data_IF_079914229499
#
_entry.id   IF_079914229499
#
_cell.length_a   1.000
_cell.length_b   1.000
_cell.length_c   1.000
_cell.angle_alpha   90.00
_cell.angle_beta   90.00
_cell.angle_gamma   90.00
#
_symmetry.space_group_name_H-M   'P 1'
#
loop_
_entity.id
_entity.type
_entity.pdbx_description
1 polymer ?
#
# COMPACT_ATOMS: atom_id res chain seq x y z
N UNK A 1 14.16 14.15 -5.49
CA UNK A 1 13.42 13.85 -4.65
C UNK A 1 11.96 14.49 -4.38
N UNK A 2 10.79 13.98 -3.92
CA UNK A 2 9.46 14.79 -3.51
C UNK A 2 10.03 15.51 -2.01
N UNK A 3 9.79 17.03 -2.18
CA UNK A 3 10.05 17.57 -1.20
C UNK A 3 9.05 17.40 0.55
N UNK A 4 8.17 16.77 0.55
CA UNK A 4 7.47 16.14 1.48
C UNK A 4 8.35 14.85 2.73
N UNK A 5 8.21 14.77 3.04
CA UNK A 5 8.74 13.49 4.38
C UNK A 5 8.48 12.49 4.23
N UNK A 6 8.89 11.16 4.81
CA UNK A 6 7.77 10.02 4.10
C UNK A 6 7.63 10.15 6.36
N UNK A 7 6.69 9.43 6.25
CA UNK A 7 6.08 9.12 7.99
C UNK A 7 7.47 8.09 8.63
N UNK A 8 7.77 8.14 10.11
CA UNK A 8 8.37 7.24 10.59
C UNK A 8 7.87 5.50 10.31
N UNK A 9 6.85 5.67 10.30
CA UNK A 9 5.89 4.31 10.24
C UNK A 9 6.08 3.27 9.05
N UNK A 10 6.30 4.51 7.61
CA UNK A 10 6.30 3.76 6.48
C UNK A 10 5.30 3.68 6.25
N UNK A 11 4.28 3.79 6.67
CA UNK A 11 2.82 4.19 6.17
C UNK A 11 2.56 5.83 5.69
N UNK A 12 3.03 5.85 4.17
CA UNK A 12 2.67 7.47 3.34
C UNK A 12 3.87 8.23 3.80
N UNK A 13 3.70 9.20 3.44
CA UNK A 13 4.14 10.80 3.45
C UNK A 13 2.99 11.44 3.93
N UNK A 14 3.76 12.45 4.94
CA UNK A 14 3.31 13.86 5.72
C UNK A 14 2.60 14.62 5.36
N UNK A 15 1.53 15.42 5.53
CA UNK A 15 0.68 16.35 4.80
C UNK A 15 1.47 17.54 5.52
N UNK A 16 2.15 18.19 5.17
CA UNK A 16 3.10 19.46 5.26
C UNK A 16 3.46 20.92 4.57
N UNK A 17 2.54 20.66 3.50
CA UNK A 17 2.46 21.54 2.40
C UNK A 17 3.95 21.93 1.98
N UNK A 18 4.41 21.11 1.94
CA UNK A 18 5.83 20.33 1.11
C UNK A 18 5.40 19.58 -0.11
N UNK A 19 4.58 19.05 -0.68
CA UNK A 19 3.76 18.24 -1.64
C UNK A 19 3.49 19.13 -3.02
N UNK A 20 4.05 18.28 -4.30
CA UNK A 20 3.84 18.81 -5.16
C UNK A 20 2.46 19.17 -6.01
N UNK A 21 2.07 20.52 -5.81
CA UNK A 21 0.73 20.94 -6.22
C UNK A 21 0.51 19.94 -7.68
N UNK A 22 -0.81 19.70 -8.00
CA UNK A 22 -1.23 18.98 -9.06
C UNK A 22 -1.01 19.32 -10.61
N UNK A 23 -1.14 20.86 -10.37
CA UNK A 23 -0.53 21.56 -11.56
C UNK A 23 0.62 21.98 -12.01
N UNK A 24 1.73 21.21 -11.02
CA UNK A 24 3.24 20.82 -11.52
C UNK A 24 3.47 19.49 -11.38
N UNK A 25 2.62 18.63 -11.47
CA UNK A 25 2.70 17.44 -11.75
C UNK A 25 3.07 17.09 -12.93
N UNK A 26 4.22 16.06 -13.36
CA UNK A 26 4.53 15.55 -14.87
C UNK A 26 3.51 15.70 -15.75
N UNK A 27 3.15 15.51 -16.86
CA UNK A 27 2.35 15.19 -17.81
C UNK A 27 1.43 13.82 -17.68
N UNK A 28 0.23 13.39 -17.54
CA UNK A 28 -0.15 12.54 -18.03
C UNK A 28 -1.11 11.81 -18.60
N UNK A 29 -1.88 11.40 -18.67
CA UNK A 29 -2.98 10.60 -19.56
C UNK A 29 -3.95 10.25 -18.86
N UNK A 30 -4.78 10.36 -19.10
CA UNK A 30 -5.98 9.92 -18.21
C UNK A 30 -6.83 8.62 -18.54
N UNK A 31 -6.47 8.12 -19.95
CA UNK A 31 -6.42 6.66 -20.23
C UNK A 31 -5.32 5.88 -19.63
N UNK A 32 -4.04 6.53 -18.89
CA UNK A 32 -3.08 5.58 -17.70
C UNK A 32 -3.65 5.52 -16.16
N UNK A 33 -4.53 5.77 -15.82
CA UNK A 33 -5.30 6.13 -14.62
C UNK A 33 -6.15 5.01 -14.89
N UNK A 34 -5.56 4.56 -13.42
CA UNK A 34 -5.54 2.94 -13.01
C UNK A 34 -6.83 3.13 -11.38
N UNK A 35 -8.54 2.73 -11.30
CA UNK A 35 -8.84 2.94 -10.51
C UNK A 35 -8.90 1.72 -9.46
N UNK A 36 -8.36 1.57 -8.38
CA UNK A 36 -8.53 0.03 -7.57
C UNK A 36 -9.45 0.36 -6.33
N UNK A 37 -10.38 -0.76 -6.25
CA UNK A 37 -10.79 -0.86 -5.30
C UNK A 37 -9.84 -0.94 -3.53
N UNK A 38 -10.17 -0.10 -2.47
CA UNK A 38 -9.65 0.13 -1.45
C UNK A 38 -9.17 -0.96 -0.71
N UNK A 39 -10.80 -1.82 -0.34
CA UNK A 39 -10.46 -3.27 0.16
C UNK A 39 -10.85 -4.44 -1.14
N UNK A 40 -10.20 -5.54 -1.93
CA UNK A 40 -10.61 -6.18 -2.49
C UNK A 40 -11.19 -7.70 -1.55
N UNK A 41 -11.94 -8.83 -2.86
CA UNK A 41 -12.06 -9.72 -2.32
C UNK A 41 -10.81 -10.41 -2.78
N UNK A 42 -10.79 -11.79 -1.80
CA UNK A 42 -9.58 -12.54 -1.72
C UNK A 42 -9.96 -14.29 -2.91
N UNK A 43 -9.53 -13.82 -3.51
CA UNK A 43 -10.02 -14.69 -4.84
C UNK A 43 -9.92 -16.31 -4.58
N UNK A 44 -9.18 -17.20 -3.48
CA UNK A 44 -8.70 -18.04 -3.27
C UNK A 44 -10.46 -18.68 -2.16
N UNK A 45 -10.06 -17.42 -0.87
CA UNK A 45 -11.29 -18.07 0.11
C UNK A 45 -12.76 -17.19 0.13
N UNK A 46 -12.81 -16.42 -0.67
CA UNK A 46 -13.65 -15.55 -0.45
C UNK A 46 -13.98 -14.87 0.48
N UNK A 47 -13.55 -14.82 1.38
CA UNK A 47 -13.68 -14.38 2.90
C UNK A 47 -13.93 -12.85 2.63
N UNK A 48 -15.03 -12.70 3.84
CA UNK A 48 -15.37 -11.51 3.66
C UNK A 48 -15.33 -10.73 5.67
N UNK A 49 -15.60 -12.11 6.41
CA UNK A 49 -15.39 -11.52 7.88
C UNK A 49 -14.67 -10.80 8.15
N UNK A 50 -15.48 -9.90 8.57
CA UNK A 50 -14.83 -8.15 8.97
C UNK A 50 -14.38 -7.31 8.22
N UNK A 51 -14.83 -7.70 7.02
CA UNK A 51 -14.56 -6.55 5.86
C UNK A 51 -15.79 -5.25 5.93
N UNK A 52 -14.98 -4.14 6.27
CA UNK A 52 -15.76 -3.01 6.02
C UNK A 52 -15.20 -1.86 4.74
N UNK A 53 -16.42 -1.69 3.84
CA UNK A 53 -16.60 -1.40 2.94
C UNK A 53 -16.63 0.41 2.79
N UNK A 54 -15.89 0.87 3.07
CA UNK A 54 -16.21 2.48 3.02
C UNK A 54 -17.24 3.04 1.53
N UNK A 55 -17.92 3.52 1.70
CA UNK A 55 -18.62 4.64 0.78
C UNK A 55 -17.90 6.02 0.89
N UNK A 56 -17.49 6.58 0.41
CA UNK A 56 -16.58 7.76 0.63
C UNK A 56 -15.88 8.30 -0.36
N UNK A 57 -16.34 9.58 -0.62
CA UNK A 57 -15.29 10.62 -1.89
C UNK A 57 -15.33 11.89 -1.37
N UNK A 58 -13.84 11.61 -0.99
CA UNK A 58 -12.53 12.33 -0.56
C UNK A 58 -11.95 12.61 -1.71
N UNK A 59 -11.77 14.28 -1.78
CA UNK A 59 -10.96 14.52 -2.51
C UNK A 59 -9.91 15.76 -2.06
N UNK A 60 -9.81 15.82 -0.54
CA UNK A 60 -8.96 16.61 0.13
C UNK A 60 -7.81 16.05 0.53
N UNK A 61 -6.47 16.16 -0.05
CA UNK A 61 -5.28 15.59 0.51
C UNK A 61 -4.81 14.97 1.82
N UNK A 62 -5.06 15.89 2.67
CA UNK A 62 -4.53 15.37 4.13
C UNK A 62 -5.66 14.59 4.34
N UNK A 63 -7.12 14.62 4.46
CA UNK A 63 -8.17 13.86 4.75
C UNK A 63 -8.01 12.34 4.57
N UNK A 64 -7.61 12.24 3.04
CA UNK A 64 -7.75 11.16 2.22
C UNK A 64 -5.98 10.61 2.76
N UNK A 65 -5.21 10.80 3.12
CA UNK A 65 -3.89 10.59 4.09
C UNK A 65 -4.26 10.12 5.05
N UNK A 66 -5.19 10.56 6.07
CA UNK A 66 -5.55 10.51 7.40
C UNK A 66 -6.25 9.21 7.24
N UNK A 67 -7.41 9.18 6.13
CA UNK A 67 -7.88 7.66 6.55
C UNK A 67 -7.24 6.72 5.75
N UNK A 68 -6.33 6.80 5.12
CA UNK A 68 -5.62 5.58 4.77
C UNK A 68 -4.92 5.33 5.51
N UNK A 69 -3.63 6.35 6.47
CA UNK A 69 -2.90 6.22 7.46
C UNK A 69 -3.64 5.56 8.71
N UNK A 70 -4.95 5.24 9.15
CA UNK A 70 -5.82 5.10 10.18
C UNK A 70 -5.94 3.27 10.11
N UNK A 71 -6.60 3.21 8.60
CA UNK A 71 -6.55 1.65 8.35
C UNK A 71 -5.26 1.17 8.09
N UNK A 72 -4.36 1.81 8.01
CA UNK A 72 -3.04 0.90 7.49
C UNK A 72 -2.37 0.54 9.13
N UNK A 73 -2.46 1.42 9.96
CA UNK A 73 -1.68 1.34 10.82
C UNK A 73 -2.29 0.28 12.00
N UNK A 74 -3.21 -0.17 11.94
CA UNK A 74 -3.09 -1.82 12.23
C UNK A 74 -2.04 -2.78 11.88
N UNK A 75 -2.12 -2.46 10.46
CA UNK A 75 -1.96 -3.82 10.10
C UNK A 75 -0.21 -4.09 9.93
N UNK A 76 0.52 -2.86 10.34
CA UNK A 76 1.63 -2.70 11.34
C UNK A 76 1.49 -3.38 12.48
N UNK A 77 0.96 -3.74 13.54
CA UNK A 77 1.14 -3.90 15.01
C UNK A 77 2.21 -5.12 14.52
N UNK A 78 2.93 -5.27 15.69
CA UNK A 78 3.75 -6.08 15.87
C UNK A 78 3.60 -7.46 15.79
N UNK A 79 2.75 -8.03 16.50
CA UNK A 79 2.07 -9.60 16.15
C UNK A 79 1.67 -9.51 14.54
N UNK A 80 1.76 -8.90 13.82
CA UNK A 80 1.37 -8.70 12.12
C UNK A 80 2.95 -8.42 11.27
N UNK A 81 3.85 -8.70 12.05
CA UNK A 81 5.24 -7.71 11.19
C UNK A 81 6.13 -9.30 11.28
N UNK A 82 6.45 -9.39 10.26
CA UNK A 82 7.45 -10.69 10.17
C UNK A 82 8.79 -9.78 10.00
N UNK A 83 9.59 -9.55 10.68
CA UNK A 83 11.44 -8.88 10.40
C UNK A 83 11.71 -10.39 9.49
N UNK A 84 12.50 -9.95 8.26
CA UNK A 84 13.61 -11.30 7.47
C UNK A 84 14.92 -10.73 8.01
N UNK A 85 15.28 -11.55 8.73
CA UNK A 85 17.14 -10.87 8.92
C UNK A 85 17.83 -11.72 8.23
N UNK A 86 17.94 -11.30 6.64
CA UNK A 86 18.34 -11.51 5.37
C UNK A 86 19.92 -11.80 5.45
N UNK A 87 19.97 -13.41 4.86
CA UNK A 87 21.65 -14.22 4.70
C UNK A 87 21.18 -14.48 3.15
N UNK A 88 22.60 -14.60 2.89
CA UNK A 88 23.03 -14.69 1.89
C UNK A 88 22.48 -15.98 1.27
N UNK A 89 21.67 -15.74 -0.18
CA UNK A 89 20.98 -16.91 -0.88
C UNK A 89 19.49 -17.25 -0.18
N UNK A 90 19.67 -16.24 0.22
CA UNK A 90 17.94 -16.55 0.87
C UNK A 90 17.00 -15.97 -0.61
N UNK A 91 15.66 -16.30 -0.60
CA UNK A 91 14.65 -15.98 -1.93
C UNK A 91 13.34 -16.14 -0.93
N UNK A 92 12.95 -14.30 -0.75
CA UNK A 92 11.45 -14.10 0.14
C UNK A 92 10.70 -14.28 -1.34
N UNK A 93 9.53 -15.04 -1.12
CA UNK A 93 8.39 -14.37 -2.26
C UNK A 93 7.47 -14.13 -1.04
N UNK A 94 6.55 -13.60 -2.00
CA UNK A 94 5.61 -12.75 -1.01
C UNK A 94 4.39 -12.57 -2.21
N UNK A 95 2.96 -12.45 -1.52
CA UNK A 95 1.63 -12.17 -2.10
C UNK A 95 1.47 -10.66 -2.37
N UNK A 96 1.75 -10.09 -3.19
CA UNK A 96 1.43 -8.47 -3.07
C UNK A 96 -0.24 -8.13 -3.03
N UNK A 97 -1.26 -8.74 -3.23
CA UNK A 97 -2.34 -8.95 -2.46
C UNK A 97 -2.84 -8.93 -1.16
N UNK A 98 -1.86 -8.99 -0.44
CA UNK A 98 -2.14 -9.57 0.96
C UNK A 98 -1.50 -8.97 1.82
N UNK A 99 -0.01 -8.64 1.43
CA UNK A 99 0.99 -8.18 2.29
C UNK A 99 1.26 -6.88 1.94
N UNK A 100 1.88 -5.78 2.89
CA UNK A 100 2.82 -4.41 2.37
C UNK A 100 3.78 -5.13 3.13
N UNK A 101 5.15 -4.55 2.23
CA UNK A 101 6.58 -4.83 2.53
C UNK A 101 7.30 -3.18 2.52
N UNK A 102 8.21 -3.46 3.30
CA UNK A 102 8.99 -2.59 3.05
C UNK A 102 10.57 -2.94 3.52
N UNK A 103 11.79 -1.87 3.16
CA UNK A 103 13.17 -2.20 2.61
C UNK A 103 13.44 -1.03 4.00
N UNK A 104 14.36 -2.19 5.41
CA UNK A 104 14.84 -1.20 6.66
C UNK A 104 16.11 -1.10 6.12
N UNK A 105 16.53 0.52 6.50
CA UNK A 105 18.13 0.65 6.17
C UNK A 105 19.17 0.46 7.31
N UNK A 106 18.98 -0.31 7.88
CA UNK A 106 20.35 -0.69 8.98
C UNK A 106 21.41 -0.96 8.53
N UNK A 107 22.19 -0.49 8.21
CA UNK A 107 23.21 -0.32 7.22
C UNK A 107 24.90 0.27 7.79
N UNK A 108 25.28 -0.73 7.86
CA UNK A 108 26.94 0.18 8.05
C UNK A 108 27.78 0.76 7.15
N UNK A 109 28.05 1.97 6.96
CA UNK A 109 29.11 2.84 6.09
C UNK A 109 29.20 1.87 5.46
N UNK A 110 29.93 1.07 5.14
CA UNK A 110 30.86 0.45 4.10
C UNK A 110 29.95 -1.00 3.67
N UNK A 111 28.53 -1.44 4.28
CA UNK A 111 27.86 -2.36 3.93
C UNK A 111 27.12 -2.66 3.05
N UNK A 112 27.94 -3.02 1.61
CA UNK A 112 27.16 -3.19 0.09
C UNK A 112 26.13 -4.52 0.44
N UNK A 113 25.00 -3.92 -0.39
CA UNK A 113 23.55 -5.36 -0.61
C UNK A 113 22.64 -5.18 -1.72
N UNK A 114 23.10 -6.02 -2.32
CA UNK A 114 22.50 -6.32 -4.08
C UNK A 114 21.54 -7.17 -3.81
N UNK A 115 20.19 -7.04 -5.12
CA UNK A 115 19.34 -8.27 -4.86
C UNK A 115 19.06 -8.41 -6.34
N UNK A 116 18.25 -9.18 -6.19
CA UNK A 116 17.77 -9.24 -7.66
C UNK A 116 15.91 -9.51 -7.51
N UNK A 117 15.78 -9.20 -8.15
CA UNK A 117 13.97 -9.11 -8.16
C UNK A 117 13.62 -9.41 -9.81
N UNK A 118 12.11 -10.56 -9.38
CA UNK A 118 11.32 -10.73 -10.54
C UNK A 118 9.96 -10.73 -10.04
N UNK A 119 9.15 -10.03 -10.76
CA UNK A 119 7.98 -10.14 -10.70
C UNK A 119 6.65 -10.62 -11.28
N UNK A 120 6.13 -11.28 -10.87
CA UNK A 120 5.00 -11.82 -11.79
C UNK A 120 3.73 -11.18 -12.07
N UNK A 121 3.41 -10.49 -13.35
CA UNK A 121 2.25 -10.47 -13.96
C UNK A 121 0.84 -10.76 -13.00
N UNK A 122 -0.05 -9.79 -12.56
CA UNK A 122 -1.06 -10.52 -12.66
C UNK A 122 -1.86 -10.51 -13.54
N UNK A 123 -3.04 -11.32 -13.41
CA UNK A 123 -3.37 -12.25 -14.36
C UNK A 123 -5.10 -11.78 -14.31
N UNK A 124 -5.27 -10.64 -13.41
CA UNK A 124 -6.37 -9.93 -13.13
C UNK A 124 -6.64 -9.24 -12.65
N UNK A 125 -7.29 -8.04 -12.24
CA UNK A 125 -7.54 -7.04 -11.46
C UNK A 125 -8.00 -7.72 -10.28
N UNK A 126 -7.83 -6.72 -9.38
CA UNK A 126 -8.27 -6.74 -7.56
C UNK A 126 -10.28 -6.47 -8.04
N UNK A 127 -10.83 -7.32 -7.30
CA UNK A 127 -12.48 -7.37 -7.41
C UNK A 127 -12.85 -6.89 -6.49
N UNK A 128 -13.73 -5.55 -6.32
CA UNK A 128 -13.92 -4.96 -4.89
C UNK A 128 -15.40 -5.50 -4.40
N UNK A 129 -16.31 -5.58 -3.59
CA UNK A 129 -17.35 -5.44 -3.09
C UNK A 129 -18.26 -5.64 -4.31
N UNK A 130 -18.89 -6.28 -4.11
CA UNK A 130 -20.38 -6.23 -4.85
C UNK A 130 -21.80 -5.62 -4.66
N UNK A 131 -22.20 -4.89 -4.71
CA UNK A 131 -23.83 -4.06 -4.50
C UNK A 131 -24.23 -4.75 -3.06
N UNK A 132 -24.19 -6.01 -3.35
CA UNK A 132 -25.24 -6.60 -1.69
C UNK A 132 -23.78 -6.64 -1.08
N UNK A 133 -22.50 -6.96 -1.26
CA UNK A 133 -21.79 -6.92 -0.02
C UNK A 133 -21.47 -5.01 0.57
N UNK A 134 -21.59 -4.58 -0.22
CA UNK A 134 -21.91 -2.61 0.57
C UNK A 134 -23.36 -2.91 1.19
N UNK A 135 -24.56 -3.36 0.85
CA UNK A 135 -25.33 -3.27 1.74
C UNK A 135 -25.49 -4.00 2.96
N UNK A 136 -24.63 -4.90 2.74
CA UNK A 136 -24.65 -5.80 3.69
C UNK A 136 -23.48 -5.02 5.27
N UNK A 137 -21.96 -4.68 4.46
CA UNK A 137 -21.76 -4.19 5.49
C UNK A 137 -20.59 -2.83 5.13
N UNK A 138 -21.29 -2.42 4.73
CA UNK A 138 -20.79 -0.64 4.47
C UNK A 138 -22.14 0.15 5.38
#
# INVERSE_FOLDING_TARGET
MAPAHAMPTGLGIESEGLELPLSELPPWEEAKLKILPVVWKNPVTGDKEGALYPDAHLTDLKEVRGLLYKTQRPAIALKLVYPHDWKEKDLVIFHNRRVLHSVVGAFTPDQVRAFHQCNLAASDDPIGPTAEDVKKWA
#
